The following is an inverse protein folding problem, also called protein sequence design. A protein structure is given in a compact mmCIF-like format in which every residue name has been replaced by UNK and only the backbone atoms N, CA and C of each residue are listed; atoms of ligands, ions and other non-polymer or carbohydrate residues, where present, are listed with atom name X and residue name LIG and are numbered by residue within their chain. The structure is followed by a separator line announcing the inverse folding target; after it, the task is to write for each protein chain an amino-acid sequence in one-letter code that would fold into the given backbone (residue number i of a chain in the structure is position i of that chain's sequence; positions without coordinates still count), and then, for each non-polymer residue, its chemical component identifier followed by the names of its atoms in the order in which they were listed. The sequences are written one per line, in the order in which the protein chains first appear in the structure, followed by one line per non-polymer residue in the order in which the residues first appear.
data_IF_204651334773
#
_entry.id   IF_204651334773
#
_cell.length_a   1.000
_cell.length_b   1.000
_cell.length_c   1.000
_cell.angle_alpha   90.00
_cell.angle_beta   90.00
_cell.angle_gamma   90.00
#
_symmetry.space_group_name_H-M   'P 1'
#
loop_
_entity.id
_entity.type
_entity.pdbx_description
1 polymer ?
#
# COMPACT_ATOMS: atom_id res chain seq x y z
N UNK A 1 -7.84 -3.14 8.64
CA UNK A 1 -7.46 -1.95 9.03
C UNK A 1 -7.65 -0.61 7.90
N UNK A 2 -7.55 -0.69 7.04
CA UNK A 2 -7.20 0.08 5.55
C UNK A 2 -8.56 0.60 5.88
N UNK A 3 -9.72 -0.31 5.66
CA UNK A 3 -11.19 0.32 5.87
C UNK A 3 -11.88 0.67 6.39
N UNK A 4 -11.57 0.09 8.08
CA UNK A 4 -11.93 0.89 9.60
C UNK A 4 -11.17 2.25 9.81
N UNK A 5 -9.74 2.74 9.25
CA UNK A 5 -9.41 4.16 9.08
C UNK A 5 -10.29 5.30 8.03
N UNK A 6 -10.14 4.18 7.34
CA UNK A 6 -10.87 5.33 6.03
C UNK A 6 -12.44 5.42 6.45
N UNK A 7 -13.25 4.74 6.90
CA UNK A 7 -14.60 5.18 7.52
C UNK A 7 -14.14 6.13 8.84
N UNK A 8 -13.55 6.04 9.76
CA UNK A 8 -13.20 6.43 10.90
C UNK A 8 -12.85 7.85 10.74
N UNK A 9 -11.60 8.41 9.18
CA UNK A 9 -11.50 9.33 8.99
C UNK A 9 -12.93 10.25 8.40
N UNK A 10 -13.48 9.32 7.62
CA UNK A 10 -15.21 10.28 6.57
C UNK A 10 -15.70 10.49 7.72
N UNK A 11 -16.16 9.59 8.90
CA UNK A 11 -17.25 10.22 10.18
C UNK A 11 -16.86 11.08 11.14
N UNK A 12 -15.49 11.04 10.95
CA UNK A 12 -15.13 11.92 12.40
C UNK A 12 -14.34 13.06 11.82
N UNK A 13 -14.15 13.05 10.98
CA UNK A 13 -13.52 14.74 10.20
C UNK A 13 -14.21 15.13 8.82
N UNK A 14 -15.01 16.12 9.23
CA UNK A 14 -16.03 16.30 8.32
C UNK A 14 -15.81 16.80 6.93
N UNK A 15 -16.39 16.67 5.83
CA UNK A 15 -15.92 17.46 4.15
C UNK A 15 -14.42 16.41 4.18
N UNK A 16 -14.27 15.60 4.57
CA UNK A 16 -13.01 14.97 4.61
C UNK A 16 -12.83 13.90 3.33
N UNK A 17 -11.57 14.20 2.33
CA UNK A 17 -11.69 13.20 1.18
C UNK A 17 -10.55 12.06 1.18
N UNK A 18 -10.70 10.87 1.70
CA UNK A 18 -10.06 9.64 1.45
C UNK A 18 -10.21 8.96 0.31
N UNK A 19 -8.73 8.96 -0.27
CA UNK A 19 -8.61 7.78 -1.30
C UNK A 19 -8.41 6.69 -1.11
N UNK A 20 -8.62 5.67 -1.40
CA UNK A 20 -8.47 4.27 -1.97
C UNK A 20 -7.70 3.65 -2.97
N UNK A 21 -6.53 3.73 -3.34
CA UNK A 21 -5.45 3.37 -4.63
C UNK A 21 -5.25 1.74 -4.58
N UNK A 22 -5.49 1.56 -5.40
CA UNK A 22 -5.38 -0.23 -5.89
C UNK A 22 -4.78 -0.89 -7.16
N UNK A 23 -3.67 -1.59 -7.38
CA UNK A 23 -3.00 -1.46 -8.56
C UNK A 23 -4.40 -2.05 -9.41
N UNK A 24 -5.23 -2.17 -9.81
CA UNK A 24 -6.38 -2.73 -10.44
C UNK A 24 -7.82 -2.54 -9.88
N UNK A 25 -9.05 -2.31 -11.10
CA UNK A 25 -10.31 -1.52 -10.93
C UNK A 25 -11.04 -2.72 -10.03
N UNK A 26 -10.29 -4.01 -10.38
CA UNK A 26 -11.01 -5.13 -9.35
C UNK A 26 -10.28 -5.80 -7.67
N UNK A 27 -9.68 -4.59 -7.79
CA UNK A 27 -8.60 -4.74 -6.08
C UNK A 27 -9.44 -3.50 -5.55
N UNK A 28 -9.55 -2.42 -6.18
CA UNK A 28 -10.56 -1.39 -5.61
C UNK A 28 -11.96 -1.41 -5.66
N UNK A 29 -12.26 -1.92 -6.50
CA UNK A 29 -13.57 -2.53 -5.70
C UNK A 29 -14.64 -3.65 -4.61
N UNK A 30 -12.78 -4.44 -4.20
CA UNK A 30 -13.16 -5.00 -3.21
C UNK A 30 -12.37 -4.44 -1.79
N UNK A 31 -11.79 -3.68 -2.38
CA UNK A 31 -11.17 -3.06 -1.30
C UNK A 31 -12.35 -1.92 -0.61
N UNK A 32 -13.21 -1.23 -1.35
CA UNK A 32 -13.93 -0.57 -1.47
C UNK A 32 -15.34 -1.48 -0.74
N UNK A 33 -15.78 -2.30 -1.07
CA UNK A 33 -16.51 -2.97 -0.61
C UNK A 33 -16.52 -3.39 0.98
N UNK A 34 -15.34 -3.89 1.45
CA UNK A 34 -15.07 -4.07 2.65
C UNK A 34 -15.22 -2.45 3.53
N UNK A 35 -14.53 -1.09 3.00
CA UNK A 35 -15.16 -0.11 3.82
C UNK A 35 -16.65 0.23 3.86
N UNK A 36 -17.37 -0.42 2.77
CA UNK A 36 -18.87 -0.53 2.85
C UNK A 36 -19.41 -0.90 3.70
N UNK A 37 -19.13 -2.40 3.62
CA UNK A 37 -19.03 -3.37 5.15
C UNK A 37 -18.45 -2.78 6.48
N UNK A 38 -17.34 -1.98 6.75
CA UNK A 38 -17.25 -1.30 7.86
C UNK A 38 -18.24 -0.35 8.25
N UNK A 39 -18.34 0.70 7.06
CA UNK A 39 -19.33 1.43 7.02
C UNK A 39 -20.58 1.28 7.63
N UNK A 40 -21.52 0.20 7.22
CA UNK A 40 -22.90 -0.28 7.61
C UNK A 40 -22.58 -0.74 9.51
N UNK A 41 -21.38 -0.90 9.61
CA UNK A 41 -21.76 -1.37 11.44
C UNK A 41 -21.78 -0.21 12.00
N UNK A 42 -21.41 0.40 11.63
CA UNK A 42 -21.89 2.48 12.32
C UNK A 42 -23.44 2.33 12.37
N UNK A 43 -23.74 1.67 11.65
CA UNK A 43 -25.57 1.98 11.93
C UNK A 43 -25.84 3.44 10.86
N UNK A 44 -25.12 3.78 10.22
CA UNK A 44 -25.46 4.93 9.22
C UNK A 44 -25.19 6.19 10.05
N UNK A 45 -24.55 6.41 11.20
CA UNK A 45 -24.48 7.19 12.00
C UNK A 45 -23.97 9.08 11.51
N UNK A 46 -23.70 8.61 10.24
CA UNK A 46 -23.84 10.19 8.82
C UNK A 46 -23.99 9.42 8.25
N UNK A 47 -25.44 9.68 7.54
CA UNK A 47 -26.04 8.85 6.27
C UNK A 47 -25.28 9.37 4.94
N UNK A 48 -25.37 7.99 4.02
CA UNK A 48 -24.56 8.49 3.10
C UNK A 48 -25.89 9.60 1.87
N UNK A 49 -25.05 10.26 1.18
CA UNK A 49 -25.72 10.81 0.16
C UNK A 49 -25.39 10.32 -1.26
N UNK A 50 -24.64 9.85 -1.14
CA UNK A 50 -24.43 9.00 -2.89
C UNK A 50 -23.40 7.58 -2.59
N UNK A 51 -24.03 6.84 -2.98
CA UNK A 51 -23.46 4.91 -2.86
C UNK A 51 -22.84 5.08 -4.61
N UNK A 52 -21.61 4.39 -4.73
CA UNK A 52 -21.82 3.61 -5.86
C UNK A 52 -20.93 2.31 -6.16
N UNK A 53 -20.16 1.89 -6.84
CA UNK A 53 -19.62 0.49 -6.97
C UNK A 53 -18.11 1.04 -6.14
N UNK A 54 -17.44 2.59 -6.36
CA UNK A 54 -16.04 2.82 -6.18
C UNK A 54 -16.10 4.34 -5.23
N UNK A 55 -17.13 4.96 -4.85
CA UNK A 55 -17.35 6.20 -4.30
C UNK A 55 -18.28 5.74 -3.03
N UNK A 56 -18.21 6.51 -1.96
CA UNK A 56 -19.22 6.87 -1.06
C UNK A 56 -19.58 8.37 -0.38
N UNK A 57 -20.35 9.11 -0.31
CA UNK A 57 -20.33 10.42 -0.04
C UNK A 57 -21.28 10.41 1.20
N UNK A 58 -21.00 11.38 1.66
CA UNK A 58 -21.96 11.09 3.28
C UNK A 58 -22.28 12.71 3.39
N UNK A 59 -23.29 12.92 4.23
CA UNK A 59 -24.22 14.12 4.17
C UNK A 59 -23.42 15.30 4.94
N UNK A 60 -22.35 14.58 6.18
CA UNK A 60 -21.61 15.65 6.60
C UNK A 60 -20.29 16.37 5.23
N UNK A 61 -20.62 16.06 4.17
CA UNK A 61 -19.29 16.14 3.09
C UNK A 61 -18.35 15.34 2.64
N UNK A 62 -18.00 14.66 3.73
CA UNK A 62 -16.77 13.78 3.34
C UNK A 62 -17.22 12.46 2.35
N UNK A 63 -16.13 12.06 1.89
CA UNK A 63 -15.96 11.26 0.69
C UNK A 63 -14.86 9.84 0.64
N UNK A 64 -15.41 8.56 0.01
CA UNK A 64 -14.45 8.27 0.16
C UNK A 64 -14.18 7.34 -1.32
N UNK A 65 -12.91 7.57 -1.75
CA UNK A 65 -13.28 7.20 -3.45
C UNK A 65 -11.79 6.01 -3.65
N UNK A 66 -12.30 4.67 -4.02
CA UNK A 66 -11.48 3.87 -4.66
C UNK A 66 -11.16 4.58 -6.08
N UNK A 67 -9.49 4.51 -6.57
CA UNK A 67 -9.18 4.62 -7.79
C UNK A 67 -8.52 3.61 -8.32
N UNK A 68 -8.46 2.86 -9.34
CA UNK A 68 -8.02 2.18 -10.04
C UNK A 68 -6.92 2.25 -10.83
N UNK A 69 -5.73 1.39 -10.99
CA UNK A 69 -4.38 1.81 -10.84
C UNK A 69 -3.77 2.54 -12.43
N UNK A 70 -4.54 3.38 -13.16
CA UNK A 70 -4.33 4.12 -14.15
C UNK A 70 -3.93 5.93 -13.85
N UNK A 71 -3.00 6.24 -14.06
CA UNK A 71 -2.78 7.42 -13.60
C UNK A 71 -3.87 8.60 -14.60
N UNK A 72 -4.30 8.60 -15.55
CA UNK A 72 -5.49 9.34 -16.48
C UNK A 72 -6.39 9.08 -15.61
N UNK A 73 -6.88 7.96 -14.35
CA UNK A 73 -8.25 9.08 -14.03
C UNK A 73 -7.96 8.76 -12.20
N UNK A 74 -6.79 9.25 -11.86
CA UNK A 74 -6.54 9.37 -10.83
C UNK A 74 -5.61 10.74 -10.52
N UNK A 75 -5.71 11.42 -11.74
CA UNK A 75 -5.56 13.26 -11.59
C UNK A 75 -6.53 14.19 -11.07
N UNK A 76 -6.43 14.95 -10.38
CA UNK A 76 -7.67 15.96 -10.49
C UNK A 76 -8.25 15.84 -8.97
N UNK A 77 -7.96 15.38 -7.82
CA UNK A 77 -8.40 15.37 -6.51
C UNK A 77 -7.15 16.13 -5.79
N UNK A 78 -8.09 16.81 -4.67
CA UNK A 78 -7.17 18.27 -4.00
C UNK A 78 -7.44 18.22 -2.81
N UNK A 79 -6.67 18.12 -1.57
CA UNK A 79 -7.23 18.63 -0.24
C UNK A 79 -7.61 16.98 0.08
N UNK A 80 -6.93 15.70 -0.19
CA UNK A 80 -6.31 14.66 0.73
C UNK A 80 -6.38 14.12 1.76
N UNK A 81 -7.35 14.17 2.47
CA UNK A 81 -7.20 13.94 4.45
C UNK A 81 -6.09 12.88 4.31
N UNK A 82 -6.70 11.45 3.72
CA UNK A 82 -6.01 10.21 3.92
C UNK A 82 -6.16 9.40 2.73
N UNK A 83 -5.03 9.03 2.33
CA UNK A 83 -4.48 8.02 1.05
C UNK A 83 -3.91 6.57 1.39
N UNK A 84 -4.90 6.11 1.33
CA UNK A 84 -4.57 4.82 1.20
C UNK A 84 -4.05 3.77 0.39
N UNK A 85 -3.37 3.13 0.66
CA UNK A 85 -2.54 2.44 -1.01
C UNK A 85 -2.56 0.98 -0.61
N UNK A 86 -3.38 -0.02 -1.44
CA UNK A 86 -3.52 -1.17 -0.94
C UNK A 86 -2.61 -1.90 -1.84
N UNK A 87 -2.14 -3.16 -1.63
CA UNK A 87 -1.14 -3.47 -2.66
C UNK A 87 -0.12 -2.60 -2.79
N UNK A 88 0.75 -2.26 -2.22
CA UNK A 88 1.92 -0.61 -2.38
C UNK A 88 2.65 -1.57 -3.25
N UNK A 89 3.42 -2.69 -3.20
CA UNK A 89 4.78 -3.08 -3.82
C UNK A 89 4.03 -2.99 -5.80
N UNK A 90 2.80 -3.57 -5.98
CA UNK A 90 2.04 -3.63 -6.87
C UNK A 90 1.87 -2.94 -7.93
N UNK A 91 1.72 -1.19 -7.12
CA UNK A 91 1.35 -0.18 -7.59
C UNK A 91 2.58 0.51 -8.39
N UNK A 92 2.63 1.09 -9.65
CA UNK A 92 3.54 1.42 -10.41
C UNK A 92 3.75 2.94 -9.61
N UNK A 93 5.33 2.91 -9.67
CA UNK A 93 5.92 4.46 -9.24
C UNK A 93 5.62 5.63 -9.82
N UNK A 94 5.07 5.57 -11.09
CA UNK A 94 4.24 7.12 -12.08
C UNK A 94 3.18 7.40 -11.29
N UNK A 95 2.74 6.14 -10.84
CA UNK A 95 0.86 6.55 -10.34
C UNK A 95 1.26 7.07 -8.65
N UNK A 96 2.34 6.12 -8.15
CA UNK A 96 2.46 7.00 -6.61
C UNK A 96 2.59 8.24 -6.60
N UNK A 97 3.87 8.36 -7.62
CA UNK A 97 4.21 9.82 -7.69
C UNK A 97 2.94 10.91 -7.92
N UNK A 98 2.04 10.88 -9.07
CA UNK A 98 1.51 11.25 -9.44
C UNK A 98 0.37 11.16 -8.13
N UNK A 99 0.12 10.32 -7.53
CA UNK A 99 -0.79 11.02 -6.31
C UNK A 99 -0.59 12.01 -4.82
N UNK A 100 0.52 11.49 -4.65
CA UNK A 100 1.11 12.13 -3.28
C UNK A 100 1.23 13.51 -3.48
N UNK A 101 1.29 14.56 -4.28
CA UNK A 101 0.92 15.90 -4.67
C UNK A 101 -0.40 16.36 -3.56
N UNK A 102 -1.29 15.14 -3.86
CA UNK A 102 -2.53 15.90 -3.54
C UNK A 102 -2.88 15.61 -1.71
N UNK A 103 -1.64 14.91 -1.11
CA UNK A 103 -1.68 15.30 0.45
C UNK A 103 -1.21 16.76 0.63
N UNK A 104 -0.38 17.41 -0.21
CA UNK A 104 0.36 18.58 0.85
C UNK A 104 -0.86 19.79 0.77
N UNK A 105 -1.52 20.08 0.24
CA UNK A 105 -2.57 21.31 0.96
C UNK A 105 -3.25 20.81 2.47
N UNK A 106 -3.57 19.78 2.16
CA UNK A 106 -4.65 19.23 3.32
C UNK A 106 -3.54 18.65 4.78
N UNK A 107 -2.27 18.67 4.27
CA UNK A 107 -1.29 17.90 4.91
C UNK A 107 -1.47 16.21 5.37
N UNK A 108 -2.12 15.76 4.37
CA UNK A 108 -2.81 14.81 4.82
C UNK A 108 -2.04 13.50 5.30
N UNK A 109 -2.27 12.26 5.50
CA UNK A 109 -1.66 11.22 5.85
C UNK A 109 -1.51 10.44 4.96
N UNK A 110 -0.40 9.48 4.43
CA UNK A 110 -0.56 8.67 3.43
C UNK A 110 -0.17 6.92 4.59
N UNK A 111 -0.92 6.16 4.01
CA UNK A 111 -1.01 4.83 4.67
C UNK A 111 -0.64 3.84 3.06
N UNK A 112 0.09 2.99 3.30
CA UNK A 112 0.54 2.32 2.33
C UNK A 112 0.54 0.77 3.11
N UNK A 113 0.29 -0.36 2.28
CA UNK A 113 -0.30 -1.53 2.90
C UNK A 113 0.25 -2.55 1.66
N UNK A 114 1.05 -3.18 2.20
CA UNK A 114 1.70 -4.93 0.76
C UNK A 114 2.35 -5.76 1.40
N UNK A 115 2.71 -7.03 0.99
CA UNK A 115 3.28 -7.53 0.91
C UNK A 115 4.96 -7.18 0.38
N UNK A 116 6.21 -7.95 0.91
CA UNK A 116 7.06 -7.34 0.14
C UNK A 116 7.33 -7.68 -1.63
N UNK A 117 7.99 -7.02 -2.36
CA UNK A 117 7.77 -7.50 -3.74
C UNK A 117 9.22 -7.57 -4.78
N UNK A 118 10.72 -7.93 -4.61
CA UNK A 118 11.89 -7.74 -4.94
C UNK A 118 12.43 -6.16 -4.44
N UNK A 119 13.29 -5.86 -4.31
CA UNK A 119 14.18 -4.87 -3.72
C UNK A 119 14.06 -3.81 -4.77
N UNK A 120 13.31 -3.51 -5.20
CA UNK A 120 13.35 -1.99 -6.42
C UNK A 120 11.40 -1.74 -6.17
N UNK A 121 11.93 -0.31 -6.68
CA UNK A 121 10.42 0.48 -6.69
C UNK A 121 9.80 1.45 -5.49
N UNK A 122 9.11 2.18 -5.44
CA UNK A 122 8.93 2.53 -4.41
C UNK A 122 8.27 2.36 -2.95
N UNK A 123 7.68 1.43 -2.66
CA UNK A 123 7.97 0.49 -1.65
C UNK A 123 8.50 0.36 -0.82
N UNK A 124 9.80 -0.74 -1.56
CA UNK A 124 10.86 -0.93 -1.13
C UNK A 124 11.09 0.11 -0.76
N UNK A 125 11.63 1.23 -1.26
CA UNK A 125 12.52 2.68 -0.84
C UNK A 125 12.20 3.12 0.15
N UNK A 126 10.41 3.41 0.24
CA UNK A 126 9.83 3.87 1.14
C UNK A 126 9.86 2.85 2.49
N UNK A 127 10.10 1.93 2.56
CA UNK A 127 10.23 0.73 3.70
C UNK A 127 11.93 0.52 4.14
N UNK A 128 13.03 1.02 2.95
CA UNK A 128 14.53 1.19 3.70
C UNK A 128 15.09 2.60 3.65
N UNK A 129 13.78 3.76 3.44
CA UNK A 129 14.54 4.85 3.77
C UNK A 129 14.31 5.60 4.96
N UNK A 130 15.71 6.45 5.53
CA UNK A 130 15.55 7.59 6.50
C UNK A 130 14.56 8.37 6.98
N UNK A 131 14.01 8.42 5.73
CA UNK A 131 12.51 9.41 6.20
C UNK A 131 11.52 8.74 7.01
N UNK A 132 10.81 9.60 7.17
CA UNK A 132 9.63 10.11 8.62
C UNK A 132 8.39 8.63 8.45
N UNK A 133 8.89 7.84 8.26
CA UNK A 133 7.60 6.64 8.01
C UNK A 133 7.53 5.56 9.07
N UNK A 134 6.38 5.83 9.61
CA UNK A 134 5.92 4.66 10.48
C UNK A 134 6.06 3.32 10.29
N UNK A 135 6.54 2.29 10.90
CA UNK A 135 6.73 1.24 9.93
C UNK A 135 6.25 0.15 10.98
N UNK A 136 5.28 -0.71 10.48
CA UNK A 136 4.85 -2.13 11.19
C UNK A 136 5.09 -3.32 9.99
N UNK A 137 6.06 -4.12 10.89
CA UNK A 137 6.13 -5.29 10.28
C UNK A 137 5.17 -6.84 11.28
N UNK A 138 4.23 -7.30 10.50
CA UNK A 138 3.09 -8.32 10.65
C UNK A 138 3.58 -9.70 10.29
N UNK A 139 4.45 -10.24 10.56
CA UNK A 139 4.95 -11.72 9.85
C UNK A 139 3.34 -12.66 10.25
N UNK A 140 3.23 -13.72 9.34
CA UNK A 140 2.16 -14.43 9.20
C UNK A 140 1.57 -14.83 10.53
N UNK A 141 2.84 -15.66 11.23
CA UNK A 141 3.14 -16.00 12.13
C UNK A 141 2.65 -15.76 13.56
N UNK A 142 2.55 -14.24 13.15
CA UNK A 142 1.95 -12.96 14.39
C UNK A 142 0.51 -13.07 14.08
N UNK A 143 -0.30 -13.81 13.44
CA UNK A 143 -1.51 -13.32 12.95
C UNK A 143 -2.30 -14.59 13.35
N UNK A 144 -3.19 -14.27 14.95
CA UNK A 144 -3.91 -15.71 15.61
C UNK A 144 -4.82 -16.25 14.42
N UNK A 145 -5.00 -15.83 13.04
CA UNK A 145 -6.29 -16.55 12.47
C UNK A 145 -5.65 -17.46 11.46
N UNK A 146 -4.38 -17.18 10.99
CA UNK A 146 -3.40 -18.50 10.44
C UNK A 146 -2.92 -19.33 10.92
N UNK A 147 -3.13 -20.77 11.00
CA UNK A 147 -2.15 -21.71 11.74
C UNK A 147 -1.33 -22.01 11.87
N UNK A 148 -0.48 -22.72 12.18
CA UNK A 148 1.03 -23.16 11.90
C UNK A 148 0.97 -24.38 11.19
N UNK A 149 -0.38 -25.40 10.91
CA UNK A 149 -0.60 -26.35 10.20
C UNK A 149 -0.42 -26.01 8.71
N UNK A 150 -1.65 -24.61 8.49
CA UNK A 150 -1.30 -23.92 6.87
C UNK A 150 -0.40 -23.35 6.51
N UNK A 151 0.83 -22.89 7.50
CA UNK A 151 2.01 -22.08 7.20
C UNK A 151 3.05 -23.01 7.17
N UNK A 152 2.91 -24.66 7.73
CA UNK A 152 3.82 -25.16 7.39
C UNK A 152 3.39 -25.96 6.01
N UNK A 153 2.14 -26.49 5.66
CA UNK A 153 1.45 -26.81 4.22
C UNK A 153 2.47 -25.51 2.87
N UNK A 154 1.86 -24.62 3.24
CA UNK A 154 2.08 -23.15 2.29
C UNK A 154 3.58 -23.33 2.31
N UNK A 155 3.93 -23.78 3.28
CA UNK A 155 6.09 -23.28 3.22
C UNK A 155 6.60 -24.72 1.97
N UNK A 156 5.68 -25.55 2.28
CA UNK A 156 6.16 -27.10 1.50
C UNK A 156 5.75 -26.60 -0.01
N UNK A 157 4.53 -26.12 -0.21
CA UNK A 157 3.81 -26.35 -1.70
C UNK A 157 4.23 -25.06 -2.12
N UNK A 158 4.89 -23.92 -1.73
CA UNK A 158 5.23 -22.56 -2.12
C UNK A 158 6.99 -23.18 -2.35
N UNK A 159 7.59 -23.09 -1.82
CA UNK A 159 9.02 -23.11 -1.54
C UNK A 159 9.56 -22.40 -0.16
N UNK A 160 10.58 -22.08 -0.13
CA UNK A 160 11.37 -21.17 1.19
C UNK A 160 11.18 -19.48 0.15
N UNK A 161 11.37 -19.36 -0.78
CA UNK A 161 11.59 -18.39 -1.54
C UNK A 161 10.42 -17.52 -1.60
N UNK A 162 9.07 -17.98 -2.04
CA UNK A 162 8.18 -17.61 -2.37
C UNK A 162 7.40 -17.31 -0.44
N UNK A 163 7.42 -18.56 0.18
CA UNK A 163 7.05 -18.59 1.59
C UNK A 163 7.78 -16.98 2.37
N UNK A 164 9.03 -16.91 2.57
CA UNK A 164 9.53 -15.81 2.96
C UNK A 164 9.05 -14.60 2.61
N UNK A 165 9.28 -13.99 1.06
CA UNK A 165 8.45 -13.10 0.80
C UNK A 165 6.81 -12.93 1.30
N UNK A 166 6.05 -14.04 0.79
CA UNK A 166 4.45 -13.37 1.04
C UNK A 166 3.95 -13.76 2.94
N UNK A 167 4.88 -14.45 3.41
CA UNK A 167 4.52 -14.42 5.23
C UNK A 167 5.69 -14.32 5.89
N UNK A 168 6.71 -14.14 5.60
CA UNK A 168 7.81 -13.53 6.73
C UNK A 168 8.22 -12.06 6.36
N UNK A 169 7.57 -11.77 5.26
CA UNK A 169 7.82 -10.21 5.04
C UNK A 169 9.10 -10.32 4.65
N UNK A 170 9.98 -10.73 3.77
CA UNK A 170 11.32 -10.69 3.77
C UNK A 170 11.34 -9.90 1.98
N UNK A 171 11.81 -8.67 2.14
CA UNK A 171 12.29 -8.50 1.00
C UNK A 171 13.64 -8.81 0.12
N UNK A 172 13.02 -9.71 -0.89
CA UNK A 172 14.63 -11.02 -1.56
C UNK A 172 14.37 -10.79 -3.09
N UNK A 173 15.79 -10.38 -3.43
CA UNK A 173 15.79 -10.05 -4.79
C UNK A 173 15.77 -11.68 -5.67
N UNK A 174 15.31 -11.24 -7.17
CA UNK A 174 15.33 -12.69 -8.11
C UNK A 174 15.79 -13.68 -7.88
N UNK A 175 14.61 -14.78 -7.54
CA UNK A 175 15.32 -16.16 -7.42
C UNK A 175 16.34 -16.70 -8.61
N UNK A 176 16.31 -15.94 -10.00
CA UNK A 176 17.05 -16.38 -11.12
C UNK A 176 18.39 -15.18 -11.41
N UNK A 177 18.89 -14.05 -10.52
CA UNK A 177 19.52 -13.37 -10.21
C UNK A 177 21.13 -13.83 -9.81
N UNK A 178 21.66 -14.09 -11.09
CA UNK A 178 23.60 -14.28 -10.40
C UNK A 178 24.16 -13.86 -9.40
N UNK A 179 23.65 -12.28 -9.44
CA UNK A 179 23.70 -10.76 -8.73
C UNK A 179 23.14 -10.54 -7.85
N UNK A 180 23.37 -10.24 -6.73
CA UNK A 180 22.07 -9.21 -5.67
C UNK A 180 22.33 -8.17 -5.98
N UNK A 181 21.71 -6.86 -5.69
CA UNK A 181 21.89 -5.46 -5.83
C UNK A 181 22.99 -5.06 -5.43
N UNK A 182 23.39 -5.31 -4.38
CA UNK A 182 24.51 -4.83 -3.58
C UNK A 182 25.96 -5.51 -5.00
N UNK A 183 26.14 -6.61 -5.30
CA UNK A 183 27.20 -7.00 -5.92
C UNK A 183 27.15 -5.96 -7.77
N UNK A 184 25.94 -5.51 -7.80
CA UNK A 184 25.56 -4.58 -9.13
C UNK A 184 25.93 -3.20 -8.76
N UNK A 185 25.60 -2.32 -7.72
CA UNK A 185 25.67 -1.18 -7.04
C UNK A 185 27.65 -1.14 -6.81
N UNK A 186 28.24 -2.19 -6.34
CA UNK A 186 29.58 -2.40 -6.15
C UNK A 186 30.25 -2.47 -7.53
N UNK A 187 30.11 -3.16 -8.51
CA UNK A 187 29.97 -3.00 -10.34
C UNK A 187 30.41 -1.42 -10.28
N UNK A 188 29.84 -0.52 -9.76
CA UNK A 188 29.62 0.85 -10.36
C UNK A 188 30.73 1.27 -9.45
N UNK A 189 31.01 1.39 -8.11
CA UNK A 189 31.99 1.91 -7.55
C UNK A 189 33.57 2.25 -7.76
N UNK A 190 33.66 2.59 -8.98
CA UNK A 190 35.12 2.04 -9.52
C UNK A 190 35.64 3.06 -8.51
N UNK A 191 36.10 2.55 -6.99
CA UNK A 191 37.68 2.86 -6.16
C UNK A 191 38.87 2.25 -7.26
N UNK A 192 38.84 3.28 -8.21
CA UNK A 192 40.62 2.87 -8.81
C UNK A 192 41.40 3.67 -7.92
N UNK A 193 41.91 3.05 -7.41
CA UNK A 193 43.54 3.30 -6.10
C UNK A 193 44.43 3.47 -7.91
N UNK A 194 44.94 4.97 -7.87
CA UNK A 194 46.08 4.82 -8.76
C UNK A 194 47.31 3.95 -8.61
N UNK A 195 47.78 3.06 -9.15
CA UNK A 195 49.15 2.68 -9.34
C UNK A 195 50.29 3.45 -9.22
N UNK A 196 50.57 3.90 -8.46
CA UNK A 196 52.25 4.57 -7.64
C UNK A 196 52.94 3.75 -8.81
N UNK A 197 53.38 4.03 -9.82
CA UNK A 197 55.16 2.90 -10.69
C UNK A 197 55.91 4.06 -9.64
#
# INVERSE_FOLDING_TARGET
MAATLAVHTALYEPGSLVLLLSPSLRQSQELFKKAIACYRTTGDSVPASTESALRLELENGSRIVSLPGKEETVRGFSGVKLLVVDEAARVPGDLYFAVRPMLAVSQGRLLALSTPFGTRGWWYDAWRSEELWERYEVPAAQCPRISPEFLEEERRTLGEWWFAQEYLCEFLDAETQPFGREDVEHAFEEQVDAWVL
#
